data_IF_845742807170
#
_entry.id   IF_845742807170
#
_cell.length_a   1.000
_cell.length_b   1.000
_cell.length_c   1.000
_cell.angle_alpha   90.00
_cell.angle_beta   90.00
_cell.angle_gamma   90.00
#
_symmetry.space_group_name_H-M   'P 1'
#
loop_
_entity.id
_entity.type
_entity.pdbx_description
1 polymer ?
#
# COMPACT_ATOMS: atom_id res chain seq x y z
N UNK A 1 -17.13 -2.91 20.57
CA UNK A 1 -17.70 -2.93 18.96
C UNK A 1 -17.76 -4.10 18.37
N UNK A 2 -18.27 -3.62 16.54
CA UNK A 2 -18.33 -5.02 15.98
C UNK A 2 -16.71 -5.40 15.57
N UNK A 3 -16.46 -6.30 15.35
CA UNK A 3 -15.36 -6.66 14.63
C UNK A 3 -15.35 -5.71 13.42
N UNK A 4 -13.90 -4.88 13.20
CA UNK A 4 -13.92 -4.73 11.45
C UNK A 4 -13.22 -6.21 10.69
N UNK A 5 -14.44 -6.73 9.82
CA UNK A 5 -14.21 -7.27 8.80
C UNK A 5 -14.08 -7.12 7.67
N UNK A 6 -13.03 -6.62 6.90
CA UNK A 6 -12.62 -6.51 5.97
C UNK A 6 -11.81 -7.28 4.40
N UNK A 7 -11.65 -6.86 3.33
CA UNK A 7 -10.77 -7.63 2.26
C UNK A 7 -9.59 -6.73 1.92
N UNK A 8 -8.11 -7.35 2.01
CA UNK A 8 -7.30 -6.50 1.63
C UNK A 8 -7.59 -5.63 0.37
N UNK A 9 -6.97 -3.99 0.17
CA UNK A 9 -7.50 -3.15 -0.44
C UNK A 9 -8.62 -2.59 -0.45
N UNK A 10 -9.29 -2.81 1.12
CA UNK A 10 -10.46 -1.69 0.90
C UNK A 10 -9.88 -0.68 1.81
N UNK A 11 -10.57 0.36 2.44
CA UNK A 11 -10.34 1.54 3.02
C UNK A 11 -11.74 1.83 4.20
N UNK A 12 -11.25 3.05 5.08
CA UNK A 12 -12.11 3.46 5.79
C UNK A 12 -12.32 5.06 6.26
N UNK A 13 -13.30 5.82 6.11
CA UNK A 13 -13.40 7.20 6.19
C UNK A 13 -13.65 7.39 8.21
N UNK A 14 -12.56 7.96 8.62
CA UNK A 14 -11.95 8.58 9.60
C UNK A 14 -12.94 9.86 9.45
N UNK A 15 -14.14 10.49 10.28
CA UNK A 15 -14.42 11.38 10.22
C UNK A 15 -14.29 12.55 11.12
N UNK A 16 -14.26 14.02 10.78
CA UNK A 16 -13.48 15.10 11.59
C UNK A 16 -14.31 16.57 11.59
N UNK A 17 -13.64 16.89 12.09
CA UNK A 17 -14.58 18.77 11.53
C UNK A 17 -13.15 19.63 11.50
N UNK A 18 -13.23 20.41 10.97
CA UNK A 18 -12.60 21.80 10.41
C UNK A 18 -12.90 22.57 11.87
N UNK A 19 -12.18 23.97 11.75
CA UNK A 19 -11.90 24.25 12.88
C UNK A 19 -13.43 25.49 12.84
N UNK A 20 -14.05 25.69 11.93
CA UNK A 20 -15.50 26.40 11.73
C UNK A 20 -16.38 25.29 12.35
N UNK A 21 -16.14 24.29 12.50
CA UNK A 21 -17.59 23.29 12.75
C UNK A 21 -17.56 22.61 11.72
N UNK A 22 -17.35 22.58 10.29
CA UNK A 22 -17.72 21.92 8.76
C UNK A 22 -17.35 20.71 8.72
N UNK A 23 -18.37 19.51 9.03
CA UNK A 23 -17.60 17.96 9.16
C UNK A 23 -16.89 17.67 7.45
N UNK A 24 -16.22 16.92 7.92
CA UNK A 24 -15.21 16.69 6.81
C UNK A 24 -15.09 14.95 7.32
N UNK A 25 -14.28 14.75 6.06
CA UNK A 25 -13.87 12.83 6.23
C UNK A 25 -12.94 12.91 5.09
N UNK A 26 -11.79 11.91 5.60
CA UNK A 26 -10.73 11.13 4.58
C UNK A 26 -10.81 10.42 4.72
N UNK A 27 -10.57 9.13 3.46
CA UNK A 27 -10.18 8.04 3.34
C UNK A 27 -9.13 7.49 3.68
N UNK A 28 -8.76 6.43 4.27
CA UNK A 28 -7.59 5.72 4.56
C UNK A 28 -7.91 4.00 4.26
N UNK A 29 -6.69 4.17 3.04
CA UNK A 29 -7.17 2.55 3.00
C UNK A 29 -6.15 1.55 4.16
N UNK A 30 -6.52 0.22 4.24
CA UNK A 30 -5.95 -0.48 5.55
C UNK A 30 -4.81 -1.03 5.22
N UNK A 31 -4.08 -0.84 5.93
CA UNK A 31 -2.21 -1.41 5.63
C UNK A 31 -2.26 -2.77 6.21
N UNK A 32 -2.67 -3.46 7.42
CA UNK A 32 -2.98 -4.28 8.18
C UNK A 32 -2.60 -5.49 7.20
N UNK A 33 -1.60 -6.62 7.34
CA UNK A 33 -1.84 -7.89 7.07
C UNK A 33 -2.59 -8.71 7.69
N UNK A 34 -3.62 -9.66 7.11
CA UNK A 34 -4.26 -10.59 7.58
C UNK A 34 -4.40 -11.62 6.26
N UNK A 35 -5.08 -12.97 6.74
CA UNK A 35 -5.32 -14.15 6.10
C UNK A 35 -6.58 -14.48 6.96
N UNK A 36 -7.31 -13.94 7.65
CA UNK A 36 -8.44 -14.52 8.86
C UNK A 36 -8.87 -13.46 8.91
N UNK A 37 -10.19 -13.73 9.08
CA UNK A 37 -11.47 -12.79 9.76
C UNK A 37 -10.76 -12.38 11.49
N UNK A 38 -11.01 -10.80 11.48
CA UNK A 38 -10.45 -10.29 12.77
C UNK A 38 -11.22 -10.28 13.25
N UNK A 39 -10.81 -10.81 14.88
CA UNK A 39 -11.34 -10.49 15.92
C UNK A 39 -11.60 -9.26 16.60
N UNK A 40 -12.80 -8.82 17.28
CA UNK A 40 -13.04 -7.52 17.96
C UNK A 40 -12.21 -7.38 19.19
N UNK A 41 -11.42 -6.21 19.27
CA UNK A 41 -10.20 -5.27 19.63
C UNK A 41 -9.15 -6.07 18.70
N UNK A 42 -8.83 -6.29 17.83
CA UNK A 42 -7.66 -6.31 17.09
C UNK A 42 -7.63 -4.77 16.45
N UNK A 43 -6.31 -4.54 15.84
CA UNK A 43 -6.09 -3.34 15.77
C UNK A 43 -5.84 -3.33 14.26
N UNK A 44 -6.33 -1.97 13.72
CA UNK A 44 -6.03 -2.09 12.05
C UNK A 44 -4.97 -0.54 11.81
N UNK A 45 -4.10 -0.89 10.97
CA UNK A 45 -3.35 0.03 10.58
C UNK A 45 -3.33 0.65 9.34
N UNK A 46 -3.61 2.10 9.25
CA UNK A 46 -3.50 3.44 8.44
C UNK A 46 -2.28 3.88 8.33
N UNK A 47 -2.19 4.51 7.18
CA UNK A 47 -0.90 5.36 6.76
C UNK A 47 -1.15 6.44 6.48
N UNK A 48 -1.00 7.81 6.98
CA UNK A 48 -1.87 8.89 6.81
C UNK A 48 -0.08 9.75 6.18
N UNK A 49 -0.19 10.73 4.87
CA UNK A 49 0.90 11.67 4.92
C UNK A 49 0.25 13.05 5.09
N UNK A 50 1.30 13.58 5.99
CA UNK A 50 0.89 15.06 6.74
C UNK A 50 1.09 15.88 5.64
N UNK A 51 0.07 16.93 5.37
CA UNK A 51 -0.10 18.01 4.79
C UNK A 51 -0.21 19.17 5.00
N UNK A 52 0.97 20.26 4.98
CA UNK A 52 0.96 21.56 5.89
C UNK A 52 -0.40 22.49 5.76
N UNK A 53 -1.06 22.66 7.13
CA UNK A 53 -2.61 23.00 7.00
C UNK A 53 -3.28 22.25 7.11
N UNK A 54 -3.66 20.96 6.59
CA UNK A 54 -4.53 20.29 6.25
C UNK A 54 -4.81 19.75 7.74
N UNK A 55 -6.87 19.58 7.35
CA UNK A 55 -7.47 19.25 8.98
C UNK A 55 -6.92 18.01 9.21
N UNK A 56 -7.07 16.63 8.47
CA UNK A 56 -6.21 15.15 8.85
C UNK A 56 -4.78 14.87 9.46
N UNK A 57 -3.62 16.18 9.00
CA UNK A 57 -2.58 16.64 9.97
C UNK A 57 -3.02 16.78 11.24
N UNK A 58 -3.59 18.08 11.59
CA UNK A 58 -3.92 18.90 12.71
C UNK A 58 -4.56 17.44 13.42
N UNK A 59 -5.38 16.93 13.17
CA UNK A 59 -6.34 15.93 13.85
C UNK A 59 -5.12 15.00 14.54
N UNK A 60 -4.24 14.21 13.55
CA UNK A 60 -3.52 13.25 13.90
C UNK A 60 -2.46 13.60 15.18
N UNK A 61 -1.89 14.70 14.67
CA UNK A 61 -0.58 15.71 15.36
C UNK A 61 -1.03 15.72 16.51
N UNK A 62 -2.37 16.16 16.45
CA UNK A 62 -2.51 16.35 18.29
C UNK A 62 -3.65 15.10 18.56
N UNK A 63 -3.51 14.48 18.19
CA UNK A 63 -4.10 13.14 18.77
C UNK A 63 -2.81 12.23 20.19
N UNK A 64 -3.15 12.38 21.35
CA UNK A 64 -2.94 11.68 22.16
C UNK A 64 -2.98 10.13 21.74
N UNK A 65 -1.65 9.26 22.54
CA UNK A 65 -1.94 7.89 22.63
C UNK A 65 -3.23 7.17 23.44
N UNK A 66 -3.85 6.55 22.73
CA UNK A 66 -5.26 5.91 23.56
C UNK A 66 -6.44 7.10 22.67
N UNK A 67 -5.83 8.41 22.43
CA UNK A 67 -7.07 8.88 21.45
C UNK A 67 -7.88 8.24 20.50
N UNK A 68 -9.45 9.33 20.39
CA UNK A 68 -10.54 8.09 19.67
C UNK A 68 -10.77 9.13 18.68
N UNK A 69 -11.29 8.25 17.60
CA UNK A 69 -11.47 9.16 16.32
C UNK A 69 -12.87 8.24 16.10
N UNK A 70 -13.75 8.79 15.28
CA UNK A 70 -15.12 8.40 14.84
C UNK A 70 -14.65 7.85 13.00
N UNK A 71 -15.04 6.34 12.76
CA UNK A 71 -14.82 6.04 11.33
C UNK A 71 -15.88 5.70 10.91
N UNK A 72 -16.03 5.03 9.42
CA UNK A 72 -16.78 4.32 8.96
C UNK A 72 -16.42 3.27 7.59
N UNK A 73 -16.78 2.31 7.62
CA UNK A 73 -16.66 1.14 6.87
C UNK A 73 -16.00 -0.16 7.23
N UNK A 74 -15.83 -0.70 6.25
CA UNK A 74 -14.75 -1.10 5.50
C UNK A 74 -15.75 -0.65 3.69
N UNK A 75 -14.75 -0.03 3.18
CA UNK A 75 -15.66 0.67 1.73
C UNK A 75 -14.49 0.16 0.89
N UNK A 76 -14.89 0.21 -0.25
CA UNK A 76 -14.33 0.32 -1.89
C UNK A 76 -14.31 -1.50 -2.47
N UNK A 77 -13.72 -1.32 -3.85
CA UNK A 77 -13.13 -2.72 -4.51
C UNK A 77 -12.29 -2.90 -4.98
N UNK A 78 -11.07 -1.74 -4.42
CA UNK A 78 -9.28 -1.86 -4.84
C UNK A 78 -9.09 -3.48 -4.26
N UNK A 79 -9.88 -4.82 -4.83
CA UNK A 79 -8.87 -5.85 -3.85
C UNK A 79 -8.61 -6.68 -5.24
N UNK A 80 -7.86 -7.93 -4.58
CA UNK A 80 -7.53 -8.76 -5.89
C UNK A 80 -8.87 -9.25 -6.55
N UNK A 81 -9.02 -9.69 -7.98
CA UNK A 81 -9.86 -9.99 -8.41
C UNK A 81 -9.51 -11.94 -7.75
N UNK A 82 -10.91 -12.48 -7.82
CA UNK A 82 -10.95 -14.01 -7.03
C UNK A 82 -11.35 -14.74 -8.39
N UNK A 83 -10.43 -15.48 -8.76
CA UNK A 83 -10.29 -16.45 -9.87
C UNK A 83 -10.28 -15.78 -11.22
N UNK A 84 -9.28 -14.99 -11.15
CA UNK A 84 -8.68 -14.07 -12.76
C UNK A 84 -7.62 -15.10 -13.26
N UNK A 85 -7.70 -15.21 -14.53
CA UNK A 85 -6.78 -16.01 -15.60
C UNK A 85 -4.93 -15.58 -15.68
N UNK A 86 -4.63 -14.31 -15.02
CA UNK A 86 -4.14 -13.57 -15.57
C UNK A 86 -2.19 -14.43 -14.41
N UNK A 87 -1.55 -13.75 -15.22
CA UNK A 87 -0.17 -14.79 -14.76
C UNK A 87 0.75 -14.07 -14.15
N UNK A 88 0.50 -12.31 -14.88
CA UNK A 88 1.30 -11.75 -13.75
C UNK A 88 0.73 -10.72 -13.33
N UNK A 89 0.79 -9.97 -11.97
CA UNK A 89 0.31 -9.02 -11.36
C UNK A 89 1.08 -7.37 -11.39
N UNK A 90 0.81 -6.65 -11.76
CA UNK A 90 1.37 -5.28 -11.94
C UNK A 90 0.71 -4.36 -11.03
N UNK A 91 1.53 -4.13 -9.36
CA UNK A 91 0.80 -3.64 -8.90
C UNK A 91 1.95 -2.32 -8.79
N UNK A 92 0.85 -1.12 -8.60
CA UNK A 92 1.70 0.42 -9.07
C UNK A 92 1.07 1.71 -8.14
N UNK A 93 1.57 1.59 -7.39
CA UNK A 93 1.84 3.11 -6.37
C UNK A 93 2.75 3.79 -5.45
N UNK A 94 2.37 5.32 -5.52
CA UNK A 94 3.00 5.95 -4.98
C UNK A 94 2.79 6.87 -3.91
N UNK A 95 3.58 7.26 -2.87
CA UNK A 95 3.20 7.90 -1.42
C UNK A 95 2.17 6.96 -0.40
N UNK A 96 1.11 7.14 0.10
CA UNK A 96 0.46 6.16 0.55
C UNK A 96 -0.57 5.48 -0.46
N UNK A 97 -0.53 5.54 -1.39
CA UNK A 97 -0.94 4.44 -2.36
C UNK A 97 -0.07 2.96 -2.25
N UNK A 98 0.59 3.12 -2.18
CA UNK A 98 1.31 1.56 -1.91
C UNK A 98 0.66 0.86 -0.67
N UNK A 99 -0.03 1.75 0.34
CA UNK A 99 -0.68 0.87 1.58
C UNK A 99 -1.89 -0.53 1.50
N UNK A 100 -2.74 -0.10 0.42
CA UNK A 100 -3.63 -1.58 -0.08
C UNK A 100 -3.11 -2.89 -0.27
N UNK A 101 -1.22 -2.63 -1.15
CA UNK A 101 -0.40 -3.77 -1.52
C UNK A 101 0.25 -4.52 -0.16
N UNK A 102 0.41 -3.28 0.84
CA UNK A 102 1.14 -4.59 2.03
C UNK A 102 -0.39 -4.94 3.05
N UNK A 103 -1.27 -4.54 3.02
CA UNK A 103 -2.24 -5.74 3.60
C UNK A 103 -2.48 -6.89 1.97
N UNK A 104 -2.26 -6.84 0.68
CA UNK A 104 -2.50 -7.94 -0.09
C UNK A 104 -1.80 -8.93 0.35
N UNK A 105 -0.06 -8.56 0.94
CA UNK A 105 0.49 -9.66 0.61
C UNK A 105 0.75 -10.95 1.12
N UNK A 106 -0.03 -11.63 2.07
CA UNK A 106 -0.71 -12.58 2.63
C UNK A 106 -1.20 -13.23 1.45
N UNK A 107 -2.22 -12.41 0.92
CA UNK A 107 -3.15 -13.15 0.12
C UNK A 107 -2.10 -13.31 -1.58
N UNK A 108 -1.28 -12.14 -1.72
CA UNK A 108 0.00 -12.56 -3.22
C UNK A 108 0.71 -14.10 -2.54
N UNK A 109 1.13 -14.15 -1.63
CA UNK A 109 2.16 -15.60 -1.16
C UNK A 109 1.37 -16.69 -1.28
N UNK A 110 0.09 -16.48 -0.97
CA UNK A 110 -1.16 -18.03 -0.80
C UNK A 110 -1.63 -18.00 -2.79
N UNK A 111 -1.33 -17.00 -3.39
CA UNK A 111 -1.68 -16.70 -5.20
C UNK A 111 -0.34 -16.92 -5.94
N UNK A 112 0.91 -16.95 -5.36
CA UNK A 112 2.07 -17.42 -5.78
C UNK A 112 2.57 -19.08 -5.77
N UNK A 113 2.31 -18.68 -4.20
CA UNK A 113 2.48 -20.29 -4.21
C UNK A 113 1.48 -21.21 -4.90
N UNK A 114 0.12 -21.36 -5.15
CA UNK A 114 -0.74 -22.01 -5.40
C UNK A 114 -0.88 -21.88 -7.35
N UNK A 115 -0.31 -20.91 -7.58
CA UNK A 115 -0.36 -20.67 -9.21
C UNK A 115 1.03 -20.19 -10.13
N UNK A 116 1.79 -20.21 -9.25
CA UNK A 116 2.76 -19.79 -9.95
C UNK A 116 2.88 -18.28 -10.38
N UNK A 117 2.26 -17.17 -10.44
CA UNK A 117 2.29 -16.33 -11.15
C UNK A 117 3.54 -15.25 -10.28
N UNK A 118 3.41 -14.27 -11.61
CA UNK A 118 4.36 -13.27 -11.12
C UNK A 118 4.10 -12.24 -10.41
N UNK A 119 4.45 -11.43 -9.76
CA UNK A 119 3.96 -10.22 -8.93
C UNK A 119 4.97 -8.83 -9.02
N UNK A 120 4.61 -7.79 -9.85
CA UNK A 120 5.72 -6.80 -9.77
C UNK A 120 5.27 -5.79 -8.94
N UNK A 121 5.96 -5.21 -8.06
CA UNK A 121 5.34 -3.35 -7.08
C UNK A 121 6.47 -2.96 -7.52
N UNK A 122 5.56 -1.82 -8.15
CA UNK A 122 6.56 -0.18 -8.75
C UNK A 122 5.87 0.28 -7.47
N UNK A 123 7.19 0.56 -6.70
CA UNK A 123 6.78 2.25 -5.57
C UNK A 123 7.35 3.27 -6.42
N UNK A 124 6.90 4.07 -6.38
CA UNK A 124 6.62 5.69 -6.78
C UNK A 124 7.40 6.37 -5.33
N UNK A 125 8.46 6.96 -5.03
CA UNK A 125 9.15 8.22 -4.29
C UNK A 125 10.04 9.29 -5.09
N UNK A 126 9.96 9.85 -4.09
CA UNK A 126 10.90 11.06 -4.06
C UNK A 126 12.24 10.55 -3.63
N UNK A 127 12.74 9.92 -2.70
CA UNK A 127 13.76 9.72 -1.89
C UNK A 127 13.63 8.72 -1.28
N UNK A 128 15.01 7.57 -1.10
CA UNK A 128 15.05 6.57 -0.08
C UNK A 128 14.28 6.95 1.28
N UNK A 129 14.54 7.41 1.61
CA UNK A 129 13.30 7.86 2.75
C UNK A 129 11.84 7.84 3.00
N UNK A 130 11.47 8.29 1.44
CA UNK A 130 10.09 8.49 1.55
C UNK A 130 9.24 6.80 0.94
N UNK A 131 10.26 5.64 1.03
CA UNK A 131 9.97 4.38 0.42
C UNK A 131 8.75 4.21 1.89
N UNK A 132 7.58 4.40 2.02
CA UNK A 132 7.10 3.62 2.78
C UNK A 132 6.63 2.04 3.28
N UNK A 133 6.82 1.43 3.73
CA UNK A 133 7.15 0.15 3.83
C UNK A 133 7.67 -0.93 2.82
N UNK A 134 9.23 0.18 2.34
CA UNK A 134 10.18 -0.29 1.70
C UNK A 134 11.00 -1.64 2.08
N UNK A 135 11.39 -1.42 3.19
CA UNK A 135 12.20 -2.99 4.17
C UNK A 135 11.13 -4.32 4.17
N UNK A 136 9.80 -4.17 4.19
CA UNK A 136 9.01 -5.03 4.53
C UNK A 136 8.81 -5.42 3.37
N UNK A 137 8.51 -4.84 1.98
CA UNK A 137 8.12 -5.33 0.81
C UNK A 137 9.59 -6.11 0.27
N UNK A 138 11.08 -5.66 0.20
CA UNK A 138 12.10 -6.31 0.12
C UNK A 138 12.19 -7.05 1.20
N UNK A 139 11.75 -7.44 2.20
CA UNK A 139 12.17 -8.43 3.04
C UNK A 139 11.03 -9.85 2.42
N UNK A 140 9.85 -9.44 1.80
CA UNK A 140 8.92 -9.92 1.31
C UNK A 140 9.91 -10.90 -0.20
N UNK A 141 10.18 -9.81 -1.20
CA UNK A 141 10.67 -10.33 -2.24
C UNK A 141 11.74 -11.29 -2.39
N UNK A 142 12.13 -11.47 -0.96
CA UNK A 142 14.08 -11.73 -0.82
C UNK A 142 13.42 -13.27 -0.44
N UNK A 143 12.14 -13.26 0.81
CA UNK A 143 11.83 -14.71 0.68
C UNK A 143 10.51 -15.41 -0.33
N UNK A 144 10.17 -14.19 -1.46
CA UNK A 144 8.83 -15.25 -2.55
C UNK A 144 10.10 -14.52 -4.05
N UNK A 145 10.12 -15.83 -4.07
CA UNK A 145 11.06 -15.54 -6.12
C UNK A 145 9.48 -14.86 -7.12
N UNK A 146 8.80 -15.57 -6.63
CA UNK A 146 7.97 -14.93 -7.49
C UNK A 146 6.99 -13.54 -7.67
N UNK A 147 7.80 -12.66 -6.22
CA UNK A 147 7.41 -11.44 -6.34
C UNK A 147 9.02 -10.33 -6.11
N UNK A 148 8.44 -9.82 -7.48
CA UNK A 148 9.53 -8.59 -7.53
C UNK A 148 8.96 -6.97 -7.00
N UNK A 149 10.07 -6.47 -6.08
CA UNK A 149 9.82 -5.22 -5.75
C UNK A 149 11.13 -4.20 -6.17
N UNK A 150 10.37 -3.04 -7.17
CA UNK A 150 10.84 -2.01 -7.78
C UNK A 150 10.92 -0.90 -7.27
N UNK A 151 11.38 -0.17 -6.51
CA UNK A 151 11.25 1.28 -6.14
C UNK A 151 11.92 2.41 -6.87
N UNK A 152 11.12 3.16 -7.83
CA UNK A 152 11.31 4.10 -8.20
C UNK A 152 11.19 5.39 -7.61
N UNK A 153 12.77 6.16 -7.72
CA UNK A 153 13.35 7.10 -6.65
C UNK A 153 13.39 8.24 -8.40
N UNK A 154 12.86 9.59 -7.93
CA UNK A 154 12.47 10.63 -8.88
C UNK A 154 13.80 11.67 -8.81
N UNK A 155 13.88 11.57 -7.02
CA UNK A 155 15.11 12.83 -7.24
C UNK A 155 16.40 12.05 -6.65
N UNK A 156 16.34 11.24 -6.01
CA UNK A 156 17.65 11.09 -5.05
C UNK A 156 17.76 9.36 -4.70
N UNK A 157 18.50 8.67 -5.72
CA UNK A 157 19.16 7.31 -5.61
C UNK A 157 19.81 7.13 -4.00
N UNK A 158 19.48 5.38 -3.51
CA UNK A 158 20.55 5.85 -2.54
C UNK A 158 21.91 5.49 -2.65
N UNK A 159 22.86 6.06 -1.32
CA UNK A 159 24.33 5.79 -1.64
C UNK A 159 24.50 4.50 -1.76
N UNK A 160 25.54 4.02 -2.83
CA UNK A 160 25.71 2.48 -3.16
C UNK A 160 26.21 1.27 -1.65
N UNK A 161 26.45 2.22 -0.13
CA UNK A 161 26.39 1.97 0.52
C UNK A 161 25.19 1.50 1.37
N UNK A 162 24.44 2.15 1.33
CA UNK A 162 22.96 2.04 1.67
C UNK A 162 22.15 1.01 1.97
N UNK A 163 21.18 0.25 2.74
CA UNK A 163 20.64 -0.96 2.85
C UNK A 163 19.17 -0.45 1.86
N UNK A 164 19.19 0.42 2.02
CA UNK A 164 18.40 0.78 0.33
C UNK A 164 19.00 0.99 -1.40
N UNK A 165 20.23 0.54 -1.36
CA UNK A 165 20.53 0.25 -2.44
C UNK A 165 20.54 -1.57 -2.89
N UNK A 166 20.15 -1.38 -3.80
CA UNK A 166 19.71 -2.70 -4.98
C UNK A 166 19.30 -2.43 -6.19
N UNK A 167 19.87 -3.85 -6.62
CA UNK A 167 19.49 -3.83 -8.55
C UNK A 167 18.55 -3.18 -8.98
N UNK A 168 17.20 -3.56 -8.03
CA UNK A 168 15.80 -3.45 -8.94
C UNK A 168 15.29 -2.07 -8.13
N UNK A 169 16.75 -0.93 -7.40
CA UNK A 169 15.95 0.44 -7.79
C UNK A 169 16.32 1.21 -9.24
N UNK A 170 15.23 1.65 -9.24
CA UNK A 170 15.10 2.38 -10.84
C UNK A 170 15.07 4.06 -10.36
N UNK A 171 15.54 4.72 -10.85
CA UNK A 171 15.85 6.35 -10.86
C UNK A 171 15.00 6.59 -12.21
N UNK A 172 13.76 7.79 -11.81
CA UNK A 172 12.47 8.53 -12.11
C UNK A 172 10.92 7.84 -11.78
N UNK A 173 10.39 7.91 -12.41
CA UNK A 173 9.20 7.66 -12.29
C UNK A 173 8.52 6.67 -12.54
N UNK A 174 7.43 5.72 -11.59
CA UNK A 174 6.97 4.63 -12.18
C UNK A 174 6.05 4.36 -13.64
N UNK A 175 5.92 5.17 -14.12
CA UNK A 175 5.66 5.09 -15.58
C UNK A 175 7.00 4.39 -16.47
N UNK A 176 8.09 4.88 -16.39
CA UNK A 176 9.30 4.55 -17.03
C UNK A 176 9.20 3.32 -16.65
N UNK A 177 9.35 2.28 -15.62
CA UNK A 177 9.42 1.38 -14.97
C UNK A 177 8.42 0.65 -15.37
N UNK A 178 7.31 0.74 -15.57
CA UNK A 178 5.88 0.18 -16.16
C UNK A 178 6.23 0.19 -17.61
N UNK A 179 6.86 0.63 -18.54
CA UNK A 179 7.10 0.45 -19.96
C UNK A 179 8.30 -0.43 -20.40
N UNK A 180 8.83 -0.52 -19.25
CA UNK A 180 10.13 -1.33 -19.51
C UNK A 180 9.80 -3.02 -19.41
N UNK A 181 8.40 -3.12 -18.72
CA UNK A 181 8.29 -4.19 -17.97
C UNK A 181 7.25 -5.07 -19.17
N UNK A 182 7.07 -3.66 -20.32
CA UNK A 182 6.10 -4.27 -21.46
C UNK A 182 4.83 -4.68 -21.07
N UNK A 183 3.78 -4.41 -20.61
CA UNK A 183 2.71 -5.02 -20.25
C UNK A 183 2.04 -5.60 -21.51
N UNK A 184 1.54 -6.75 -21.09
CA UNK A 184 0.81 -8.03 -22.20
C UNK A 184 -0.88 -7.86 -21.56
N UNK A 185 -1.76 -7.53 -22.36
CA UNK A 185 -3.14 -7.33 -22.32
C UNK A 185 -3.78 -8.78 -21.88
N UNK A 186 -3.44 -9.93 -22.47
CA UNK A 186 -3.85 -11.83 -22.44
C UNK A 186 -3.01 -11.90 -21.12
N UNK A 187 -2.27 -11.50 -20.51
CA UNK A 187 -1.62 -12.25 -19.30
C UNK A 187 -1.25 -11.21 -17.89
N UNK A 188 -1.27 -9.81 -18.48
CA UNK A 188 -1.40 -9.26 -17.00
C UNK A 188 -2.57 -8.61 -16.73
N UNK A 189 -2.25 -8.49 -15.34
CA UNK A 189 -3.38 -7.47 -14.49
C UNK A 189 -2.96 -6.33 -13.73
N UNK A 190 -3.00 -5.06 -13.70
CA UNK A 190 -2.45 -3.65 -13.46
C UNK A 190 -3.53 -3.41 -12.11
N UNK A 191 -2.92 -2.78 -10.88
CA UNK A 191 -3.60 -2.47 -9.90
C UNK A 191 -2.72 -0.62 -10.21
N UNK A 192 -3.70 0.49 -9.86
CA UNK A 192 -2.85 1.62 -9.71
C UNK A 192 -3.49 2.30 -8.62
N UNK A 193 -2.50 2.85 -7.48
CA UNK A 193 -3.00 3.36 -6.62
C UNK A 193 -2.39 4.54 -6.19
#
# INVERSE_FOLDING_TARGET
GQPLDYIPGQFIQVHFAYADGTPARRSYSLATQHDHARAPGESVEIAVSYVAGGAATALFEGMPLGGSVDASGPFGRFCLLPNDANRRYLLIGTGTGITPYRAMLPLLDQLIAARGVEVVLLQGARTPAELLYGDEFRAFANAHPGFRYVPCLSRELPAADSPHAHADVRHGYVQNALAELAPDAEGDIAYLC
#
